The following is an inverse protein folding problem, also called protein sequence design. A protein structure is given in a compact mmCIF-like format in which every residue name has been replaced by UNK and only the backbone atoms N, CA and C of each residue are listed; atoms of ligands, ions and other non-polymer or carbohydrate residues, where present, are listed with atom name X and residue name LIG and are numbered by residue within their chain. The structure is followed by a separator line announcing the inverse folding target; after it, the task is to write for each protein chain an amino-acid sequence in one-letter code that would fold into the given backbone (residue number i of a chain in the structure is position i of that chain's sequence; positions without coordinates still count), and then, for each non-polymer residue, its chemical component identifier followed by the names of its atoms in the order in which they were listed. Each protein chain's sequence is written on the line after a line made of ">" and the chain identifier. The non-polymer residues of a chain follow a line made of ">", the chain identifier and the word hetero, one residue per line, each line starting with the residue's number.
data_IF_537418405753
#
_entry.id   IF_537418405753
#
_cell.length_a   1.000
_cell.length_b   1.000
_cell.length_c   1.000
_cell.angle_alpha   90.00
_cell.angle_beta   90.00
_cell.angle_gamma   90.00
#
_symmetry.space_group_name_H-M   'P 1'
#
loop_
_entity.id
_entity.type
_entity.pdbx_description
1 polymer ?
#
# COMPACT_ATOMS: atom_id res chain seq x y z
N UNK A 1 -2.37 -71.27 59.49
CA UNK A 1 -1.70 -70.40 59.77
C UNK A 1 -1.42 -69.25 58.73
N UNK A 2 -1.18 -67.97 59.22
CA UNK A 2 -0.44 -67.38 59.23
C UNK A 2 -1.49 -66.07 58.06
N UNK A 3 -1.56 -65.25 58.26
CA UNK A 3 -2.08 -63.84 57.79
C UNK A 3 -1.20 -63.06 57.12
N UNK A 4 -1.80 -62.20 55.65
CA UNK A 4 -0.65 -61.13 55.32
C UNK A 4 -1.39 -60.32 55.06
N UNK A 5 -1.51 -58.57 55.00
CA UNK A 5 -2.34 -58.05 55.44
C UNK A 5 -1.99 -57.45 53.77
N UNK A 6 -2.35 -56.32 53.25
CA UNK A 6 -2.09 -54.98 52.23
C UNK A 6 -3.27 -54.09 51.90
N UNK A 7 -2.80 -53.15 52.17
CA UNK A 7 -3.03 -52.17 52.82
C UNK A 7 -3.87 -51.20 51.63
N UNK A 8 -4.82 -50.12 51.49
CA UNK A 8 -5.45 -49.33 50.75
C UNK A 8 -4.48 -48.07 50.34
N UNK A 9 -4.97 -47.86 49.07
CA UNK A 9 -4.56 -47.00 48.42
C UNK A 9 -5.37 -45.98 47.65
N UNK A 10 -6.52 -45.56 48.26
CA UNK A 10 -7.77 -44.67 46.93
C UNK A 10 -6.62 -43.39 46.32
N UNK A 11 -6.52 -42.95 45.61
CA UNK A 11 -6.05 -41.69 44.65
C UNK A 11 -7.79 -41.75 44.17
N UNK A 12 -8.14 -40.53 44.71
CA UNK A 12 -9.18 -39.43 44.44
C UNK A 12 -8.51 -39.32 42.71
N UNK A 13 -8.90 -39.16 41.64
CA UNK A 13 -8.42 -38.28 41.20
C UNK A 13 -9.66 -37.06 41.21
N UNK A 14 -9.54 -35.85 41.22
CA UNK A 14 -10.10 -34.37 41.31
C UNK A 14 -9.80 -34.43 39.76
N UNK A 15 -11.15 -34.49 38.85
CA UNK A 15 -11.28 -34.36 37.42
C UNK A 15 -11.40 -32.47 37.43
N UNK A 16 -10.58 -31.87 37.70
CA UNK A 16 -10.96 -30.50 37.01
C UNK A 16 -11.46 -30.04 35.66
N UNK A 17 -12.81 -29.76 35.49
CA UNK A 17 -12.86 -29.68 34.69
C UNK A 17 -12.67 -27.99 33.97
N UNK A 18 -11.54 -28.06 32.75
CA UNK A 18 -11.34 -26.54 32.37
C UNK A 18 -12.00 -26.29 31.53
N UNK A 19 -12.97 -25.27 31.74
CA UNK A 19 -13.77 -24.44 31.20
C UNK A 19 -13.06 -23.48 30.31
N UNK A 20 -12.80 -24.47 29.05
CA UNK A 20 -12.59 -24.02 27.59
C UNK A 20 -13.88 -22.44 27.22
N UNK A 21 -13.12 -21.52 27.99
CA UNK A 21 -13.99 -20.16 27.34
C UNK A 21 -13.59 -20.01 25.92
N UNK A 22 -14.19 -20.97 25.19
CA UNK A 22 -14.08 -20.29 23.96
C UNK A 22 -14.35 -18.36 23.79
N UNK A 23 -13.19 -17.99 23.37
CA UNK A 23 -13.91 -16.34 23.07
C UNK A 23 -14.03 -16.49 21.55
N UNK A 24 -15.55 -16.66 21.66
CA UNK A 24 -15.87 -16.54 20.00
C UNK A 24 -15.59 -14.86 19.69
N UNK A 25 -14.80 -14.99 18.75
CA UNK A 25 -13.98 -14.00 18.02
C UNK A 25 -14.83 -13.62 17.18
N UNK A 26 -16.07 -12.43 17.56
CA UNK A 26 -17.20 -11.97 16.62
C UNK A 26 -16.01 -11.13 16.01
N UNK A 27 -15.96 -11.47 14.47
CA UNK A 27 -15.66 -10.73 13.48
C UNK A 27 -16.55 -9.20 13.69
N UNK A 28 -15.58 -8.21 13.61
CA UNK A 28 -15.84 -6.92 13.49
C UNK A 28 -17.20 -6.79 12.62
N UNK A 29 -18.47 -5.92 12.87
CA UNK A 29 -19.18 -5.80 12.01
C UNK A 29 -19.05 -4.80 10.75
N UNK A 30 -19.78 -5.10 10.16
CA UNK A 30 -19.51 -4.70 8.52
C UNK A 30 -20.78 -3.43 8.23
N UNK A 31 -20.27 -2.45 7.31
CA UNK A 31 -21.16 -1.31 7.23
C UNK A 31 -22.39 -1.41 7.42
N UNK A 32 -23.00 -2.36 6.83
CA UNK A 32 -24.84 -2.42 6.99
C UNK A 32 -25.42 -3.08 8.39
N UNK A 33 -24.31 -3.34 9.22
CA UNK A 33 -24.75 -4.10 10.31
C UNK A 33 -24.34 -2.68 11.57
N UNK A 34 -23.27 -2.28 11.35
CA UNK A 34 -22.87 -0.84 12.43
C UNK A 34 -23.97 0.29 12.73
N UNK A 35 -23.97 0.07 14.21
CA UNK A 35 -24.62 1.89 14.97
C UNK A 35 -23.68 2.03 15.59
N UNK A 36 -24.67 3.03 16.42
CA UNK A 36 -24.03 3.91 17.50
C UNK A 36 -23.40 3.17 18.71
N UNK A 37 -24.18 1.91 18.78
CA UNK A 37 -24.14 1.05 20.05
C UNK A 37 -22.64 0.44 20.35
N UNK A 38 -22.05 0.52 18.92
CA UNK A 38 -20.42 -0.09 18.73
C UNK A 38 -19.28 0.46 19.91
N UNK A 39 -19.10 -0.31 20.97
CA UNK A 39 -18.42 0.62 21.79
C UNK A 39 -16.94 0.32 21.50
N UNK A 40 -16.20 1.07 22.03
CA UNK A 40 -14.64 1.31 21.77
C UNK A 40 -14.17 -0.02 22.34
N UNK A 41 -14.56 -0.51 23.46
CA UNK A 41 -14.24 -1.81 24.31
C UNK A 41 -14.59 -3.21 23.15
N UNK A 42 -15.70 -2.95 22.38
CA UNK A 42 -15.72 -3.95 21.26
C UNK A 42 -15.01 -3.85 19.80
N UNK A 43 -14.73 -2.83 19.83
CA UNK A 43 -13.51 -2.52 19.40
C UNK A 43 -12.44 -2.72 19.22
N UNK A 44 -11.74 -2.47 20.60
CA UNK A 44 -10.36 -3.09 20.82
C UNK A 44 -10.30 -4.98 20.70
N UNK A 45 -11.69 -5.28 21.30
CA UNK A 45 -11.64 -6.84 21.44
C UNK A 45 -11.48 -7.22 19.48
N UNK A 46 -12.03 -7.19 18.82
CA UNK A 46 -12.79 -7.40 17.65
C UNK A 46 -11.18 -7.15 16.84
N UNK A 47 -9.99 -6.35 17.15
CA UNK A 47 -9.04 -5.92 16.11
C UNK A 47 -7.46 -5.78 17.38
N UNK A 48 -7.66 -7.15 18.41
CA UNK A 48 -7.14 -7.64 19.20
C UNK A 48 -6.02 -6.37 19.59
N UNK A 49 -6.78 -5.31 19.96
CA UNK A 49 -6.06 -4.11 20.47
C UNK A 49 -6.37 -3.81 21.85
N UNK A 50 -4.86 -3.48 22.75
CA UNK A 50 -4.82 -3.09 24.00
C UNK A 50 -3.74 -1.37 24.42
N UNK A 51 -4.92 -0.99 25.00
CA UNK A 51 -3.35 0.17 25.42
C UNK A 51 -3.91 0.19 26.97
N UNK A 52 -2.19 -0.27 27.67
CA UNK A 52 -1.99 -0.44 29.25
C UNK A 52 -1.77 1.39 29.68
N UNK A 53 -1.63 2.40 28.80
CA UNK A 53 -1.17 3.64 29.22
C UNK A 53 -2.57 4.29 29.39
N UNK A 54 -3.03 4.97 30.31
CA UNK A 54 -4.81 5.26 30.34
C UNK A 54 -4.47 6.55 29.78
N UNK A 55 -3.37 7.78 29.46
CA UNK A 55 -3.77 8.74 28.24
C UNK A 55 -3.95 8.11 26.95
N UNK A 56 -3.23 7.29 26.57
CA UNK A 56 -3.21 7.14 25.57
C UNK A 56 -4.57 5.80 25.03
N UNK A 57 -5.08 4.76 26.02
CA UNK A 57 -6.54 5.07 26.25
C UNK A 57 -7.63 5.98 26.22
N UNK A 58 -7.32 6.86 27.02
CA UNK A 58 -8.24 7.75 26.66
C UNK A 58 -8.09 8.98 24.88
N UNK A 59 -7.19 8.81 24.49
CA UNK A 59 -6.99 9.72 23.49
C UNK A 59 -7.20 8.78 22.51
N UNK A 60 -7.09 7.31 22.12
CA UNK A 60 -7.53 6.24 20.94
C UNK A 60 -8.86 6.41 21.07
N UNK A 61 -9.21 6.21 22.25
CA UNK A 61 -10.98 6.02 22.80
C UNK A 61 -11.68 7.45 21.92
N UNK A 62 -11.25 8.61 22.38
CA UNK A 62 -11.77 9.80 21.27
C UNK A 62 -11.69 9.72 19.93
N UNK A 63 -10.67 9.77 19.76
CA UNK A 63 -10.74 9.34 17.70
C UNK A 63 -11.47 8.33 17.53
N UNK A 64 -11.42 7.32 18.25
CA UNK A 64 -11.85 5.83 17.98
C UNK A 64 -13.62 6.63 17.56
N UNK A 65 -14.16 7.35 18.73
CA UNK A 65 -15.55 7.92 18.90
C UNK A 65 -16.08 9.12 17.84
N UNK A 66 -14.51 9.81 17.23
CA UNK A 66 -14.51 10.68 16.46
C UNK A 66 -14.74 10.14 15.01
N UNK A 67 -13.98 8.96 14.37
CA UNK A 67 -14.36 8.30 13.17
C UNK A 67 -15.29 7.40 13.00
N UNK A 68 -15.90 7.13 14.30
CA UNK A 68 -17.39 6.01 14.18
C UNK A 68 -18.32 6.99 14.15
N UNK A 69 -18.22 8.51 14.13
CA UNK A 69 -19.47 9.45 13.86
C UNK A 69 -19.19 10.11 12.07
N UNK A 70 -17.92 9.87 11.93
CA UNK A 70 -17.88 10.03 10.74
C UNK A 70 -18.56 8.74 9.43
N UNK A 71 -17.76 7.73 9.88
CA UNK A 71 -18.78 6.41 9.14
C UNK A 71 -20.20 6.57 9.38
N UNK A 72 -20.73 6.59 10.18
CA UNK A 72 -22.58 6.61 10.24
C UNK A 72 -22.80 7.76 9.97
N UNK A 73 -21.99 8.63 10.14
CA UNK A 73 -23.02 10.12 9.06
C UNK A 73 -22.63 9.81 7.74
N UNK A 74 -21.55 9.48 6.99
CA UNK A 74 -20.78 8.92 5.90
C UNK A 74 -22.44 7.77 5.13
N UNK A 75 -22.56 6.67 6.08
CA UNK A 75 -23.71 5.70 6.03
C UNK A 75 -24.80 6.14 5.61
N UNK A 76 -25.05 7.33 6.33
CA UNK A 76 -26.64 7.36 6.68
C UNK A 76 -27.79 7.84 5.74
N UNK A 77 -28.43 6.52 5.40
CA UNK A 77 -29.33 6.27 4.32
C UNK A 77 -28.89 6.23 2.97
N UNK A 78 -27.77 5.22 2.69
CA UNK A 78 -27.40 4.79 1.87
C UNK A 78 -28.08 3.47 1.92
N UNK A 79 -28.83 2.98 0.47
CA UNK A 79 -28.93 1.94 0.67
C UNK A 79 -28.18 0.61 -0.29
N UNK A 80 -28.23 -0.15 1.00
CA UNK A 80 -26.89 -1.01 1.37
C UNK A 80 -27.50 -2.52 1.09
N UNK A 81 -27.09 -3.18 0.39
CA UNK A 81 -27.44 -4.51 0.08
C UNK A 81 -26.97 -5.36 1.47
N UNK A 82 -27.29 -6.98 1.84
CA UNK A 82 -26.96 -7.86 2.42
C UNK A 82 -25.57 -8.11 2.66
N UNK A 83 -24.85 -8.31 1.58
CA UNK A 83 -22.70 -7.72 1.62
C UNK A 83 -22.58 -6.93 2.09
N UNK A 84 -23.54 -5.54 2.07
CA UNK A 84 -22.99 -3.99 2.58
C UNK A 84 -22.63 -3.59 1.59
N UNK A 85 -22.65 -3.90 0.09
CA UNK A 85 -22.46 -3.17 -1.28
C UNK A 85 -23.27 -1.95 -1.12
N UNK A 86 -23.01 -0.60 -1.89
CA UNK A 86 -24.29 0.40 -1.78
C UNK A 86 -23.87 0.41 -3.47
N UNK A 87 -25.49 0.54 -3.81
CA UNK A 87 -25.94 1.16 -4.78
C UNK A 87 -25.06 1.91 -6.11
N UNK A 88 -24.33 2.94 -5.14
CA UNK A 88 -23.65 4.48 -5.80
C UNK A 88 -22.49 5.10 -4.94
N UNK A 89 -21.26 4.74 -5.37
CA UNK A 89 -20.04 5.57 -4.70
C UNK A 89 -19.81 4.42 -3.41
N UNK A 90 -19.51 4.74 -2.26
CA UNK A 90 -18.45 4.05 -1.35
C UNK A 90 -19.49 4.03 0.00
N UNK A 91 -18.60 2.90 0.45
CA UNK A 91 -18.99 2.83 1.95
C UNK A 91 -18.30 2.84 3.04
N UNK A 92 -17.99 3.55 4.33
CA UNK A 92 -16.88 3.58 5.32
C UNK A 92 -17.16 2.17 6.34
N UNK A 93 -16.21 1.50 6.76
CA UNK A 93 -16.55 0.76 8.08
C UNK A 93 -15.56 1.26 9.15
N UNK A 94 -16.08 0.71 10.08
CA UNK A 94 -14.66 0.04 11.24
C UNK A 94 -13.50 -0.69 10.72
N UNK A 95 -12.38 -0.58 10.96
CA UNK A 95 -11.64 -1.24 10.66
C UNK A 95 -10.36 -0.69 11.58
N UNK A 96 -8.65 -1.87 11.31
CA UNK A 96 -8.00 -0.97 12.11
C UNK A 96 -7.34 -0.14 12.25
N UNK A 97 -7.82 0.85 11.57
CA UNK A 97 -7.60 2.63 11.83
C UNK A 97 -8.64 3.35 12.10
N UNK A 98 -9.44 2.83 12.94
CA UNK A 98 -10.45 3.92 12.93
C UNK A 98 -10.33 4.33 14.60
N UNK A 99 -9.25 3.73 15.19
CA UNK A 99 -8.93 4.37 16.33
C UNK A 99 -7.10 5.58 16.14
N UNK A 100 -7.04 5.80 14.24
CA UNK A 100 -6.15 6.27 14.16
C UNK A 100 -6.42 7.66 13.15
N UNK A 101 -5.66 8.41 13.99
CA UNK A 101 -5.68 10.41 13.59
C UNK A 101 -5.14 9.84 11.80
N UNK A 102 -5.70 10.80 10.94
CA UNK A 102 -4.79 10.98 9.91
C UNK A 102 -3.77 11.45 9.81
N UNK A 103 -3.16 12.03 10.32
CA UNK A 103 -1.78 12.62 11.04
C UNK A 103 -0.96 11.33 11.77
N UNK A 104 -1.63 10.02 11.88
CA UNK A 104 -0.72 8.87 12.12
C UNK A 104 -0.74 7.76 11.85
N UNK A 105 -1.43 8.24 10.14
CA UNK A 105 -1.33 6.82 9.53
C UNK A 105 -0.10 6.88 8.76
N UNK A 106 0.16 5.35 8.15
CA UNK A 106 1.30 4.74 7.94
C UNK A 106 1.92 5.04 6.56
N UNK A 107 1.61 6.81 6.27
CA UNK A 107 2.15 6.92 4.75
C UNK A 107 2.95 7.20 4.53
N UNK A 108 3.98 6.70 3.37
CA UNK A 108 5.48 6.36 3.24
C UNK A 108 5.91 7.64 2.70
N UNK A 109 5.75 8.91 3.33
CA UNK A 109 5.98 10.27 2.62
C UNK A 109 5.83 11.30 3.67
N UNK A 110 7.37 11.96 4.11
CA UNK A 110 7.21 12.42 5.56
C UNK A 110 6.04 13.70 5.74
N UNK A 111 5.08 13.63 6.94
CA UNK A 111 4.77 14.69 7.67
C UNK A 111 5.19 15.74 7.75
N UNK A 112 6.40 16.17 7.65
CA UNK A 112 6.91 17.28 8.64
C UNK A 112 7.31 18.89 8.04
N UNK A 113 6.15 18.88 6.76
CA UNK A 113 6.54 19.87 6.38
C UNK A 113 5.47 20.91 6.25
N UNK A 114 5.94 22.77 6.53
CA UNK A 114 5.03 23.55 7.28
C UNK A 114 4.46 24.36 6.43
N UNK A 115 3.31 25.26 7.02
CA UNK A 115 2.48 26.02 6.36
C UNK A 115 2.91 27.00 5.36
N UNK A 116 3.83 27.40 5.00
CA UNK A 116 3.99 28.07 3.93
C UNK A 116 4.36 27.74 2.89
N UNK A 117 3.79 27.77 1.49
CA UNK A 117 4.31 28.91 0.69
C UNK A 117 2.99 28.97 -0.70
N UNK A 118 3.35 30.10 -1.16
CA UNK A 118 1.94 30.75 -2.43
C UNK A 118 3.30 31.45 -3.46
N UNK A 119 2.63 30.46 -4.26
CA UNK A 119 2.50 30.97 -5.91
C UNK A 119 3.56 31.11 -7.24
N UNK A 120 3.70 30.41 -8.20
CA UNK A 120 2.86 30.58 -9.74
C UNK A 120 4.45 30.01 -10.33
N UNK A 121 4.54 29.09 -11.14
CA UNK A 121 4.56 28.38 -12.20
C UNK A 121 6.22 28.12 -13.06
N UNK A 122 5.94 26.64 -13.38
CA UNK A 122 6.81 26.60 -14.77
C UNK A 122 8.30 25.24 -14.34
N UNK A 123 7.74 24.42 -14.57
CA UNK A 123 8.90 23.24 -15.18
C UNK A 123 9.43 22.39 -14.53
N UNK A 124 8.90 21.62 -14.23
CA UNK A 124 9.76 20.56 -13.24
C UNK A 124 11.07 19.74 -13.71
N UNK A 125 12.31 20.07 -13.47
CA UNK A 125 13.25 19.39 -13.82
C UNK A 125 13.85 18.10 -12.90
N UNK A 126 13.11 17.28 -13.69
CA UNK A 126 13.82 15.52 -12.79
C UNK A 126 14.99 15.82 -12.44
N UNK A 127 15.18 15.80 -10.88
CA UNK A 127 16.52 15.64 -10.55
C UNK A 127 17.38 14.38 -10.92
N UNK A 128 19.11 14.70 -10.85
CA UNK A 128 19.74 13.31 -11.41
C UNK A 128 19.70 12.32 -10.23
N UNK A 129 19.06 12.54 -9.38
CA UNK A 129 18.59 10.91 -8.63
C UNK A 129 17.97 10.04 -9.14
N UNK A 130 17.16 10.45 -10.30
CA UNK A 130 16.96 9.67 -11.64
C UNK A 130 18.03 9.40 -12.77
N UNK A 131 19.22 10.10 -12.84
CA UNK A 131 20.36 9.64 -13.22
C UNK A 131 21.23 9.28 -12.39
N UNK A 132 21.26 8.32 -11.55
CA UNK A 132 22.33 7.71 -10.47
C UNK A 132 22.16 6.36 -11.08
N UNK A 133 21.91 5.97 -12.38
CA UNK A 133 22.56 5.11 -13.01
C UNK A 133 23.68 5.28 -13.73
N UNK A 134 24.65 4.72 -12.50
CA UNK A 134 26.05 4.68 -13.55
C UNK A 134 26.06 3.66 -14.65
N UNK A 135 26.58 4.11 -15.66
CA UNK A 135 26.16 4.20 -17.28
C UNK A 135 26.07 2.62 -17.31
N UNK A 136 25.35 1.33 -16.79
CA UNK A 136 25.40 0.55 -16.95
C UNK A 136 23.70 -0.70 -17.01
N UNK A 137 22.85 0.73 -16.46
CA UNK A 137 21.84 0.11 -15.71
C UNK A 137 20.81 1.38 -16.76
N UNK A 138 19.72 0.89 -17.61
CA UNK A 138 18.96 2.06 -18.09
C UNK A 138 17.12 2.35 -17.51
N UNK A 139 17.25 3.68 -17.15
CA UNK A 139 16.23 3.76 -17.60
C UNK A 139 15.56 3.93 -18.95
N UNK A 140 15.11 2.89 -18.71
CA UNK A 140 14.51 2.48 -20.61
C UNK A 140 12.68 3.87 -20.43
N UNK A 141 13.69 4.74 -21.12
CA UNK A 141 12.20 5.24 -21.64
C UNK A 141 11.29 3.79 -22.38
N UNK A 142 9.95 4.06 -22.23
CA UNK A 142 9.09 3.24 -22.41
C UNK A 142 9.74 2.75 -23.24
N UNK A 143 9.60 1.29 -24.10
CA UNK A 143 10.38 0.79 -25.53
C UNK A 143 8.96 1.53 -26.10
N UNK A 144 9.19 2.22 -27.50
CA UNK A 144 8.04 2.92 -28.21
C UNK A 144 6.93 1.72 -28.32
N UNK A 145 6.06 1.49 -27.25
CA UNK A 145 4.85 0.57 -27.40
C UNK A 145 3.67 1.75 -27.70
N UNK A 146 2.72 0.38 -28.86
CA UNK A 146 2.15 1.34 -29.67
C UNK A 146 1.00 1.33 -29.03
N UNK A 147 0.23 1.92 -27.93
CA UNK A 147 -1.36 2.30 -27.43
C UNK A 147 -1.93 2.39 -28.35
N UNK A 148 -2.85 1.06 -27.96
CA UNK A 148 -4.05 1.19 -28.38
C UNK A 148 -4.80 2.02 -28.15
N UNK A 149 -6.09 2.03 -29.06
CA UNK A 149 -6.65 3.14 -28.59
C UNK A 149 -7.78 2.67 -27.11
N UNK A 150 -8.16 3.52 -26.47
CA UNK A 150 -8.93 2.61 -25.26
C UNK A 150 -10.64 2.01 -25.34
N UNK A 151 -11.23 2.53 -26.37
CA UNK A 151 -11.66 1.70 -27.01
C UNK A 151 -11.97 0.52 -26.85
N UNK A 152 -10.78 -0.05 -27.87
CA UNK A 152 -10.08 -0.67 -28.62
C UNK A 152 -9.62 -2.54 -27.52
N UNK A 153 -9.39 -1.88 -26.26
CA UNK A 153 -8.72 -2.42 -24.64
C UNK A 153 -9.99 -3.34 -24.62
N UNK A 154 -9.80 -4.07 -23.83
CA UNK A 154 -10.54 -5.02 -22.50
C UNK A 154 -11.52 -4.16 -21.95
N UNK A 155 -12.91 -4.62 -21.92
CA UNK A 155 -13.67 -3.66 -20.81
C UNK A 155 -13.41 -4.06 -19.34
N UNK A 156 -12.98 -4.95 -18.79
CA UNK A 156 -12.29 -5.21 -17.32
C UNK A 156 -10.81 -5.68 -17.60
N UNK A 157 -10.51 -5.81 -17.02
CA UNK A 157 -8.52 -6.56 -16.34
C UNK A 157 -9.10 -6.66 -15.00
N UNK A 158 -8.33 -7.97 -14.14
CA UNK A 158 -8.08 -8.08 -13.05
C UNK A 158 -6.42 -8.92 -13.08
N UNK A 159 -5.47 -8.67 -12.99
CA UNK A 159 -4.68 -9.73 -12.60
C UNK A 159 -5.13 -10.17 -11.73
N UNK A 160 -5.31 -9.84 -10.23
CA UNK A 160 -5.42 -10.97 -9.30
C UNK A 160 -6.76 -12.16 -9.76
N UNK A 161 -7.69 -11.93 -10.65
CA UNK A 161 -8.24 -13.28 -11.10
C UNK A 161 -7.12 -14.26 -12.34
N UNK A 162 -6.22 -13.53 -12.47
CA UNK A 162 -5.10 -14.24 -13.73
C UNK A 162 -4.32 -15.01 -12.44
N UNK A 163 -4.22 -14.59 -11.34
CA UNK A 163 -3.56 -15.71 -10.55
C UNK A 163 -1.76 -15.04 -10.36
N UNK A 164 -1.73 -13.73 -10.20
CA UNK A 164 -0.41 -13.39 -10.50
C UNK A 164 -0.50 -11.96 -9.72
N UNK A 165 -1.49 -12.07 -9.16
CA UNK A 165 -1.38 -10.87 -7.59
C UNK A 165 -1.25 -11.46 -6.40
N UNK A 166 -0.27 -11.42 -5.23
CA UNK A 166 -0.13 -12.04 -3.67
C UNK A 166 -1.31 -10.71 -3.28
N UNK A 167 -1.81 -11.56 -2.00
CA UNK A 167 -2.58 -11.07 -0.64
C UNK A 167 -1.97 -9.84 -0.35
N UNK A 168 -2.94 -8.84 -0.32
CA UNK A 168 -2.77 -7.81 0.42
C UNK A 168 -2.03 -7.97 1.64
N UNK A 169 -0.47 -7.07 1.91
CA UNK A 169 0.48 -7.53 2.97
C UNK A 169 -0.03 -5.83 3.76
N UNK A 170 0.49 -6.17 5.07
CA UNK A 170 0.40 -5.04 5.68
C UNK A 170 2.27 -4.26 6.38
N UNK A 171 2.08 -2.96 6.13
CA UNK A 171 3.35 -2.05 6.00
C UNK A 171 3.48 -2.07 7.95
N UNK A 172 2.10 -2.32 7.99
CA UNK A 172 1.88 -1.95 10.08
C UNK A 172 2.64 -0.24 10.08
N UNK A 173 3.20 0.30 10.90
CA UNK A 173 3.25 1.73 11.22
C UNK A 173 4.32 2.36 10.21
N UNK A 174 5.40 1.59 9.59
CA UNK A 174 6.03 2.12 8.91
C UNK A 174 5.60 3.18 7.83
N UNK A 175 6.04 3.70 7.15
CA UNK A 175 5.89 4.52 5.68
C UNK A 175 6.58 4.01 4.64
N UNK A 176 6.62 2.20 4.66
CA UNK A 176 7.17 1.69 3.38
C UNK A 176 6.44 1.59 2.36
N UNK A 177 5.05 2.02 2.11
CA UNK A 177 4.92 1.88 0.86
C UNK A 177 5.07 1.50 -0.54
N UNK A 178 6.24 2.32 -0.70
CA UNK A 178 7.07 2.61 -1.80
C UNK A 178 7.52 0.93 -2.14
N UNK A 179 8.34 0.72 -0.61
CA UNK A 179 8.67 -0.94 -0.67
C UNK A 179 7.94 -1.99 -1.18
N UNK A 180 6.14 -1.88 -0.59
CA UNK A 180 5.23 -2.49 -1.00
C UNK A 180 5.09 -2.21 -2.07
N UNK A 181 4.99 -1.42 -2.88
CA UNK A 181 4.45 -1.26 -4.28
C UNK A 181 5.67 -1.75 -5.21
N UNK A 182 7.05 -1.26 -4.89
CA UNK A 182 7.38 -2.17 -5.99
C UNK A 182 8.19 -3.59 -5.40
N UNK A 183 7.60 -3.96 -4.63
CA UNK A 183 7.94 -5.22 -4.37
C UNK A 183 7.14 -5.95 -5.00
N UNK A 184 5.29 -5.75 -5.01
CA UNK A 184 4.54 -6.18 -5.56
C UNK A 184 4.30 -6.38 -7.00
N UNK A 185 5.28 -5.32 -7.55
CA UNK A 185 5.04 -5.13 -8.97
C UNK A 185 6.15 -6.38 -9.87
N UNK A 186 7.41 -6.38 -8.80
CA UNK A 186 8.28 -7.18 -9.24
C UNK A 186 7.77 -8.87 -9.21
N UNK A 187 6.82 -9.15 -8.16
CA UNK A 187 6.38 -10.42 -7.99
C UNK A 187 5.25 -10.79 -9.57
N UNK A 188 4.69 -9.73 -9.32
CA UNK A 188 3.49 -9.91 -10.69
C UNK A 188 4.19 -10.17 -11.75
N UNK A 189 5.15 -9.04 -12.44
CA UNK A 189 5.72 -9.22 -13.64
C UNK A 189 6.94 -10.39 -13.55
N UNK A 190 6.83 -10.67 -12.32
CA UNK A 190 7.94 -12.46 -12.86
C UNK A 190 6.70 -13.59 -12.85
N UNK A 191 5.76 -13.38 -11.74
CA UNK A 191 4.69 -14.32 -12.54
C UNK A 191 4.21 -14.64 -13.88
N UNK A 192 4.15 -13.24 -14.40
CA UNK A 192 3.76 -13.01 -15.51
C UNK A 192 5.01 -13.30 -17.36
N UNK A 193 5.99 -13.18 -16.53
CA UNK A 193 7.19 -13.88 -17.38
C UNK A 193 7.33 -15.48 -17.46
N UNK A 194 7.37 -15.87 -16.15
CA UNK A 194 7.61 -17.32 -16.27
C UNK A 194 6.50 -17.89 -16.26
N UNK A 195 5.37 -17.51 -16.01
CA UNK A 195 3.73 -18.50 -15.97
C UNK A 195 3.92 -18.93 -14.20
N UNK A 196 4.81 -18.78 -13.62
CA UNK A 196 4.96 -19.61 -12.44
C UNK A 196 3.85 -19.01 -11.22
N UNK A 197 3.35 -19.54 -9.75
CA UNK A 197 3.26 -18.32 -9.49
C UNK A 197 3.40 -17.32 -9.00
N UNK A 198 3.12 -16.23 -7.99
CA UNK A 198 3.53 -15.31 -7.64
C UNK A 198 4.40 -15.40 -6.59
N UNK A 199 5.89 -15.28 -6.91
CA UNK A 199 6.64 -15.66 -5.17
C UNK A 199 6.53 -14.34 -4.24
N UNK A 200 6.89 -14.57 -2.97
CA UNK A 200 6.72 -13.26 -2.03
C UNK A 200 7.73 -13.31 -1.44
N UNK A 201 8.03 -12.02 -2.23
CA UNK A 201 9.46 -11.03 -1.54
C UNK A 201 9.72 -10.48 -0.53
N UNK A 202 10.58 -9.95 0.04
CA UNK A 202 10.75 -9.04 0.93
C UNK A 202 11.27 -7.38 0.73
N UNK A 203 10.26 -7.28 1.23
CA UNK A 203 10.28 -5.65 1.18
C UNK A 203 11.05 -5.38 2.27
N UNK A 204 12.07 -5.56 3.20
CA UNK A 204 12.47 -5.46 3.83
C UNK A 204 13.66 -5.16 3.32
N UNK A 205 14.18 -6.08 2.51
CA UNK A 205 15.54 -5.50 1.72
C UNK A 205 15.68 -4.39 0.96
N UNK A 206 14.14 -4.29 0.45
CA UNK A 206 14.10 -2.77 -0.46
C UNK A 206 13.99 -1.59 0.70
N UNK A 207 13.34 -1.47 1.74
CA UNK A 207 13.22 -1.06 2.48
C UNK A 207 14.83 -0.56 3.12
N UNK A 208 15.92 -1.19 3.25
CA UNK A 208 16.83 -0.99 4.41
C UNK A 208 17.61 -0.67 3.51
N UNK A 209 17.80 -1.80 2.43
CA UNK A 209 19.42 -1.06 1.24
C UNK A 209 19.54 -0.37 0.29
N UNK A 210 18.06 0.61 -0.33
CA UNK A 210 17.95 1.41 -1.12
C UNK A 210 18.27 2.59 -0.69
N UNK A 211 19.30 3.18 -1.56
CA UNK A 211 19.46 4.68 -1.17
C UNK A 211 18.72 5.65 -1.65
N UNK A 212 18.54 6.63 -0.95
CA UNK A 212 18.17 7.71 -1.04
C UNK A 212 18.32 8.75 -1.01
N UNK A 213 19.94 9.43 -1.57
CA UNK A 213 20.95 10.82 -1.03
C UNK A 213 19.98 11.34 -0.95
N UNK A 214 18.77 12.36 -2.73
CA UNK A 214 18.28 12.96 -2.63
C UNK A 214 17.09 13.40 -1.75
N UNK A 215 16.71 12.80 -1.06
CA UNK A 215 15.80 12.59 -0.29
C UNK A 215 13.99 12.78 -0.75
N UNK A 216 13.98 12.24 -1.68
CA UNK A 216 12.97 11.69 -2.88
C UNK A 216 11.76 10.90 -2.03
N UNK A 217 10.90 11.54 -1.69
CA UNK A 217 9.86 11.31 -1.41
C UNK A 217 9.82 11.10 0.09
N UNK A 218 10.97 11.33 1.00
CA UNK A 218 11.08 10.98 2.43
C UNK A 218 12.69 11.14 2.68
N UNK A 219 12.97 10.45 3.62
CA UNK A 219 14.79 10.41 4.27
C UNK A 219 15.31 8.87 3.92
N UNK A 220 14.12 7.58 3.47
CA UNK A 220 14.61 6.76 3.42
C UNK A 220 13.47 5.98 4.36
N UNK A 221 13.67 4.28 4.07
CA UNK A 221 12.86 3.75 5.44
C UNK A 221 11.41 3.80 5.62
N UNK A 222 11.20 3.68 7.33
CA UNK A 222 9.87 4.50 6.85
C UNK A 222 9.29 5.34 7.03
N UNK A 223 10.72 6.89 6.87
CA UNK A 223 10.31 8.19 6.57
C UNK A 223 10.17 8.26 4.83
N UNK A 224 10.13 7.25 4.62
CA UNK A 224 9.29 7.24 2.91
C UNK A 224 10.74 7.11 2.05
N UNK A 225 10.01 6.81 0.88
CA UNK A 225 10.98 6.98 -0.09
C UNK A 225 10.28 6.77 -1.22
N UNK A 226 10.59 6.45 -2.47
CA UNK A 226 10.05 6.33 -4.26
C UNK A 226 10.16 4.55 -4.63
N UNK A 227 9.32 4.57 -4.83
CA UNK A 227 9.34 2.65 -5.75
C UNK A 227 10.38 2.79 -6.93
N UNK A 228 10.56 3.91 -7.36
CA UNK A 228 11.54 3.76 -8.48
C UNK A 228 13.51 3.76 -7.85
N UNK A 229 13.74 4.50 -6.80
CA UNK A 229 14.76 3.98 -5.85
C UNK A 229 15.08 2.60 -5.63
N UNK A 230 13.79 1.85 -5.45
CA UNK A 230 14.39 0.41 -4.89
C UNK A 230 14.81 -0.09 -5.82
N UNK A 231 13.67 0.38 -7.08
CA UNK A 231 13.96 -0.83 -8.69
C UNK A 231 15.52 -0.35 -8.86
N UNK A 232 15.64 1.05 -8.50
CA UNK A 232 17.35 1.77 -9.45
C UNK A 232 18.02 0.68 -8.23
N UNK A 233 18.22 0.55 -7.09
CA UNK A 233 19.03 0.23 -6.06
C UNK A 233 18.88 -1.81 -6.66
N UNK A 234 17.73 -2.67 -6.86
CA UNK A 234 17.91 -4.26 -7.40
C UNK A 234 18.86 -4.01 -8.85
N UNK A 235 17.93 -3.49 -9.53
CA UNK A 235 18.84 -2.90 -11.12
C UNK A 235 20.33 -3.48 -11.37
N UNK A 236 21.06 -2.16 -9.97
CA UNK A 236 22.45 -2.14 -10.13
C UNK A 236 23.18 -3.15 -8.90
N UNK A 237 22.61 -3.90 -8.76
CA UNK A 237 22.75 -5.36 -7.27
C UNK A 237 22.79 -6.24 -8.58
N UNK A 238 21.93 -6.61 -9.54
CA UNK A 238 21.55 -7.45 -10.34
C UNK A 238 22.76 -7.55 -11.37
N UNK A 239 22.74 -6.42 -12.16
CA UNK A 239 23.84 -6.05 -13.15
C UNK A 239 25.27 -6.22 -12.51
N UNK A 240 25.73 -6.29 -11.83
CA UNK A 240 26.56 -6.41 -10.70
C UNK A 240 26.84 -7.49 -10.22
N UNK A 241 26.27 -8.26 -10.30
CA UNK A 241 25.98 -9.84 -9.83
C UNK A 241 26.01 -9.62 -8.04
N UNK A 242 25.83 -8.89 -7.54
CA UNK A 242 26.13 -8.38 -6.44
C UNK A 242 25.19 -8.94 -5.51
N UNK A 243 23.81 -8.92 -5.73
CA UNK A 243 22.29 -9.26 -4.95
C UNK A 243 20.91 -8.85 -5.80
N UNK A 244 20.05 -8.42 -5.60
CA UNK A 244 18.89 -8.68 -5.82
C UNK A 244 17.65 -9.06 -5.02
N UNK A 245 16.55 -9.05 -5.18
CA UNK A 245 15.80 -9.39 -3.72
C UNK A 245 15.91 -10.33 -3.28
N UNK A 246 15.21 -10.88 -2.09
CA UNK A 246 15.26 -12.38 -1.70
C UNK A 246 13.81 -12.26 -1.11
N UNK A 247 13.26 -13.87 -0.87
CA UNK A 247 12.05 -14.03 -0.08
C UNK A 247 12.00 -13.40 1.49
N UNK A 248 10.81 -13.29 1.31
CA UNK A 248 9.81 -13.03 2.49
C UNK A 248 10.77 -13.81 3.77
N UNK A 249 10.83 -15.23 3.60
CA UNK A 249 11.12 -15.95 4.65
C UNK A 249 12.61 -15.79 5.28
N UNK A 250 13.26 -15.65 4.08
CA UNK A 250 14.96 -15.39 4.29
C UNK A 250 14.91 -14.02 5.04
N UNK A 251 14.56 -12.86 4.70
CA UNK A 251 15.03 -11.56 5.17
C UNK A 251 13.46 -10.94 5.59
N UNK A 252 12.33 -11.58 6.66
CA UNK A 252 11.53 -11.40 7.11
C UNK A 252 11.11 -9.69 7.42
N UNK A 253 9.77 -9.00 7.16
CA UNK A 253 9.51 -7.44 7.66
C UNK A 253 8.89 -7.47 8.96
N UNK A 254 9.24 -6.47 9.42
CA UNK A 254 9.30 -6.47 11.15
C UNK A 254 8.82 -4.68 10.94
N UNK A 255 9.23 -3.76 9.67
CA UNK A 255 8.58 -2.20 9.80
C UNK A 255 9.12 -1.51 10.77
N UNK A 256 10.59 -2.09 11.09
CA UNK A 256 11.52 -1.16 11.68
C UNK A 256 13.02 -0.71 11.33
N UNK A 257 13.68 0.27 11.37
CA UNK A 257 14.67 0.81 10.67
C UNK A 257 16.11 -0.32 11.41
N UNK A 258 16.53 -0.67 10.38
CA UNK A 258 17.86 -1.56 10.76
C UNK A 258 19.04 -0.98 10.09
N UNK A 259 19.88 -2.26 9.55
CA UNK A 259 21.60 -1.79 8.71
C UNK A 259 21.02 -2.65 7.78
N UNK A 260 20.92 -2.08 6.11
CA UNK A 260 21.27 -3.29 5.34
C UNK A 260 22.25 -4.28 5.43
N UNK A 261 23.52 -3.66 5.41
CA UNK A 261 24.85 -4.50 6.43
C UNK A 261 24.23 -5.69 7.48
N UNK A 262 24.57 -6.99 6.80
CA UNK A 262 24.32 -8.01 7.90
C UNK A 262 22.72 -8.78 7.96
N UNK A 263 21.83 -8.13 7.27
CA UNK A 263 20.48 -8.50 6.89
C UNK A 263 20.51 -9.30 5.72
N UNK A 264 21.08 -9.08 4.86
CA UNK A 264 21.00 -9.80 3.39
C UNK A 264 22.57 -10.46 2.78
N UNK A 265 23.76 -10.01 4.24
CA UNK A 265 25.17 -10.86 3.99
C UNK A 265 24.87 -12.04 3.79
N UNK A 266 24.58 -13.52 4.46
CA UNK A 266 23.92 -14.17 4.30
C UNK A 266 23.25 -14.90 3.57
N UNK A 267 21.82 -14.33 2.66
CA UNK A 267 20.85 -14.97 1.92
C UNK A 267 21.21 -14.59 1.12
N UNK A 268 20.19 -15.36 0.18
CA UNK A 268 20.62 -15.85 -1.62
C UNK A 268 19.70 -14.78 -2.11
N UNK A 269 19.45 -13.95 -3.03
CA UNK A 269 18.95 -13.08 -4.28
C UNK A 269 18.17 -14.25 -5.24
N UNK A 270 16.92 -13.95 -5.23
CA UNK A 270 16.09 -14.80 -5.99
C UNK A 270 15.46 -14.16 -7.39
N UNK A 271 15.45 -13.09 -7.20
CA UNK A 271 14.71 -12.72 -8.21
C UNK A 271 15.52 -11.07 -8.24
N UNK A 272 16.29 -10.53 -9.94
CA UNK A 272 16.58 -9.37 -10.64
C UNK A 272 15.65 -8.74 -11.56
N UNK A 273 16.07 -7.70 -11.74
CA UNK A 273 15.28 -6.65 -12.58
C UNK A 273 16.29 -5.79 -13.33
N UNK A 274 16.32 -5.65 -15.01
CA UNK A 274 17.13 -5.17 -15.92
C UNK A 274 17.25 -3.63 -15.80
N UNK A 275 15.95 -3.01 -14.99
CA UNK A 275 15.72 -1.77 -14.74
C UNK A 275 13.99 -1.10 -14.49
N UNK A 276 13.53 -0.03 -15.06
CA UNK A 276 12.18 0.08 -14.94
C UNK A 276 11.84 1.38 -15.61
N UNK A 277 10.41 1.45 -15.89
CA UNK A 277 9.78 2.67 -16.33
C UNK A 277 8.96 3.18 -16.26
N UNK A 278 8.94 4.18 -16.55
CA UNK A 278 7.77 5.39 -16.55
C UNK A 278 6.45 5.23 -17.39
N UNK A 279 5.37 5.75 -17.18
CA UNK A 279 4.33 5.96 -18.52
C UNK A 279 4.40 7.81 -18.58
N UNK A 280 3.93 8.00 -19.31
CA UNK A 280 3.84 9.62 -19.20
C UNK A 280 2.59 10.21 -18.04
N UNK A 281 2.84 10.72 -17.16
CA UNK A 281 2.33 11.33 -16.20
C UNK A 281 1.02 11.96 -16.48
N UNK A 282 -0.25 11.68 -15.73
CA UNK A 282 -1.17 12.40 -16.03
C UNK A 282 -2.23 11.60 -17.59
N UNK A 283 -1.83 10.93 -18.32
CA UNK A 283 -2.10 10.24 -19.40
C UNK A 283 -3.10 9.04 -18.89
N UNK A 284 -4.17 9.10 -18.87
CA UNK A 284 -5.05 7.62 -18.92
C UNK A 284 -5.07 7.24 -19.96
N UNK A 285 -4.84 7.55 -20.90
CA UNK A 285 -4.13 6.61 -22.71
C UNK A 285 -3.33 5.48 -22.34
N UNK A 286 -2.27 5.97 -21.33
CA UNK A 286 -0.55 5.46 -21.44
C UNK A 286 -1.33 4.41 -20.26
N UNK A 287 -1.75 4.73 -18.93
CA UNK A 287 -2.25 3.92 -18.02
C UNK A 287 -2.96 2.73 -18.19
N UNK A 288 -3.99 3.13 -19.09
CA UNK A 288 -4.41 2.15 -19.56
C UNK A 288 -3.90 1.07 -20.58
N UNK A 289 -3.26 1.65 -21.26
CA UNK A 289 -2.24 0.46 -22.11
C UNK A 289 -1.16 -0.30 -21.46
N UNK A 290 -1.25 0.00 -20.22
CA UNK A 290 0.54 -0.52 -19.17
C UNK A 290 0.27 -1.96 -19.45
N UNK A 291 1.87 -2.61 -20.03
CA UNK A 291 1.62 -4.37 -19.60
C UNK A 291 1.68 -4.46 -18.51
N UNK A 292 0.57 -4.86 -18.09
CA UNK A 292 0.67 -6.09 -16.82
C UNK A 292 0.30 -5.21 -15.89
N UNK A 293 0.39 -5.18 -14.66
CA UNK A 293 -0.32 -4.37 -13.06
C UNK A 293 1.06 -3.47 -12.67
N UNK A 294 1.07 -2.41 -12.59
CA UNK A 294 2.02 -1.26 -12.45
C UNK A 294 1.79 -0.38 -10.89
N UNK A 295 2.31 0.39 -10.50
CA UNK A 295 3.22 0.59 -9.30
C UNK A 295 2.09 2.28 -9.84
N UNK A 296 1.28 3.14 -8.64
CA UNK A 296 0.67 4.27 -8.86
C UNK A 296 1.57 5.11 -7.70
N UNK A 297 1.80 6.36 -7.59
CA UNK A 297 1.58 7.58 -6.66
C UNK A 297 0.09 8.31 -6.55
N UNK A 298 -0.71 8.39 -5.32
CA UNK A 298 -1.74 8.18 -5.15
C UNK A 298 -1.64 9.52 -3.83
N UNK A 299 -2.98 9.72 -3.43
CA UNK A 299 -3.60 11.05 -2.98
C UNK A 299 -4.42 10.09 -1.98
N UNK A 300 -4.20 9.23 -0.75
CA UNK A 300 -4.40 8.50 -0.15
C UNK A 300 -4.83 8.81 1.25
N UNK A 301 -4.59 10.33 1.86
CA UNK A 301 -5.13 10.75 2.99
C UNK A 301 -6.71 10.55 3.81
N UNK A 302 -7.58 9.89 2.97
CA UNK A 302 -8.87 9.93 3.48
C UNK A 302 -9.56 8.81 2.89
N UNK A 303 -8.73 7.65 2.88
CA UNK A 303 -8.60 6.28 2.30
C UNK A 303 -9.12 5.39 3.56
N UNK A 304 -8.41 5.67 4.74
CA UNK A 304 -8.19 4.52 6.04
C UNK A 304 -9.58 4.27 6.45
N UNK A 305 -10.78 5.13 6.21
CA UNK A 305 -12.22 4.17 6.30
C UNK A 305 -13.04 3.78 5.34
N UNK A 306 -12.36 3.66 4.45
CA UNK A 306 -12.85 2.76 3.63
C UNK A 306 -13.70 1.23 3.46
N UNK A 307 -14.11 1.10 3.17
CA UNK A 307 -14.99 -0.66 3.60
C UNK A 307 -15.18 -1.31 2.12
N UNK A 308 -16.09 -0.31 0.96
CA UNK A 308 -16.30 -0.70 -0.25
C UNK A 308 -16.85 0.07 -1.04
N UNK A 309 -17.34 -0.52 -2.45
CA UNK A 309 -18.22 0.63 -3.02
C UNK A 309 -16.58 1.19 -3.99
N UNK A 310 -17.46 2.48 -5.03
CA UNK A 310 -16.60 3.14 -5.97
C UNK A 310 -16.17 4.15 -4.83
N UNK A 311 -15.20 4.68 -4.93
CA UNK A 311 -14.27 5.51 -4.08
C UNK A 311 -14.24 6.53 -4.73
N UNK A 312 -14.54 7.94 -4.47
CA UNK A 312 -14.36 9.21 -5.08
C UNK A 312 -13.92 10.13 -3.54
N UNK A 313 -12.57 10.88 -4.41
CA UNK A 313 -11.70 12.43 -3.57
C UNK A 313 -11.38 13.16 -4.54
N UNK A 314 -11.78 14.48 -3.21
CA UNK A 314 -10.96 15.36 -3.92
C UNK A 314 -9.26 15.81 -3.69
N UNK A 315 -8.65 15.06 -2.58
CA UNK A 315 -7.54 15.13 -2.18
C UNK A 315 -7.27 14.55 -3.43
N UNK A 316 -5.55 15.81 -3.05
CA UNK A 316 -4.44 15.90 -4.39
C UNK A 316 -3.28 15.67 -3.66
N UNK A 317 -2.87 15.74 -2.23
CA UNK A 317 -1.88 15.95 -2.28
C UNK A 317 -1.25 13.85 -2.22
N UNK A 318 -0.33 13.99 -3.35
CA UNK A 318 0.40 12.22 -3.41
C UNK A 318 1.59 12.29 -2.19
N UNK A 319 0.84 11.18 -1.43
CA UNK A 319 1.65 10.75 -0.15
C UNK A 319 1.33 8.74 -0.14
N UNK A 320 0.67 8.11 -0.91
CA UNK A 320 1.04 7.02 -0.88
C UNK A 320 2.04 6.04 -1.95
N UNK A 321 1.99 5.04 -2.07
CA UNK A 321 2.54 4.17 -3.77
C UNK A 321 1.99 2.97 -2.98
N UNK A 322 0.63 2.86 -4.38
CA UNK A 322 0.47 1.75 -4.81
C UNK A 322 0.12 0.60 -5.77
N UNK A 323 -0.81 -0.18 -5.87
CA UNK A 323 -0.51 -1.12 -6.80
C UNK A 323 -1.89 -1.30 -7.91
N UNK A 324 -1.68 -0.59 -8.75
CA UNK A 324 -3.00 -0.94 -9.46
C UNK A 324 -2.93 -2.44 -10.62
N UNK A 325 -3.77 -3.06 -9.91
CA UNK A 325 -3.59 -4.76 -10.39
C UNK A 325 -5.01 -4.94 -11.54
N UNK A 326 -5.97 -3.73 -11.89
CA UNK A 326 -6.86 -3.93 -12.95
C UNK A 326 -7.76 -3.06 -12.91
N UNK A 327 -9.03 -3.13 -13.89
CA UNK A 327 -9.78 -1.47 -13.87
C UNK A 327 -11.31 -2.78 -14.29
N UNK A 328 -12.47 -1.94 -14.44
CA UNK A 328 -13.61 -2.70 -14.65
C UNK A 328 -15.03 -1.64 -14.92
N UNK A 329 -15.97 -2.24 -14.80
CA UNK A 329 -17.46 -1.50 -14.29
C UNK A 329 -18.12 -2.51 -13.65
N UNK A 330 -18.37 -1.34 -12.30
CA UNK A 330 -19.63 -2.34 -11.33
C UNK A 330 -20.39 -2.70 -12.06
N UNK A 331 -21.50 -4.04 -12.18
CA UNK A 331 -22.14 -4.58 -12.69
C UNK A 331 -23.99 -3.87 -12.11
N UNK A 332 -23.27 -3.66 -11.03
CA UNK A 332 -24.67 -3.14 -10.42
C UNK A 332 -25.22 -1.61 -10.21
N UNK A 333 -24.19 -0.84 -10.03
CA UNK A 333 -24.05 0.57 -10.36
C UNK A 333 -23.65 1.24 -11.89
N UNK A 334 -22.85 0.07 -13.01
CA UNK A 334 -22.69 0.63 -13.88
C UNK A 334 -21.30 1.55 -13.80
N UNK A 335 -20.76 2.07 -12.57
CA UNK A 335 -19.75 3.10 -12.40
C UNK A 335 -18.57 2.60 -12.73
N UNK A 336 -17.83 3.11 -13.75
CA UNK A 336 -16.15 2.67 -13.96
C UNK A 336 -15.23 2.62 -12.79
N UNK A 337 -13.82 2.01 -12.66
CA UNK A 337 -13.05 1.84 -11.90
C UNK A 337 -11.79 1.67 -12.27
N UNK A 338 -10.76 1.51 -11.27
CA UNK A 338 -9.36 1.63 -11.32
C UNK A 338 -9.51 0.18 -10.50
N UNK A 339 -8.65 -1.13 -10.06
CA UNK A 339 -8.82 -1.55 -9.25
C UNK A 339 -6.98 -1.82 -8.41
N UNK A 340 -7.24 -1.21 -7.26
CA UNK A 340 -6.09 -1.25 -6.09
C UNK A 340 -5.68 -2.20 -5.54
N UNK A 341 -4.56 -2.96 -5.07
CA UNK A 341 -4.25 -3.72 -4.46
C UNK A 341 -3.22 -2.55 -3.72
N UNK A 342 -3.52 -2.59 -1.89
CA UNK A 342 -3.45 -1.69 -0.76
C UNK A 342 -1.98 -2.40 -0.11
N UNK A 343 -1.59 -1.55 0.66
CA UNK A 343 -0.30 -2.24 1.90
C UNK A 343 -0.71 -2.41 3.30
N UNK A 344 -2.05 -2.11 3.65
CA UNK A 344 -2.61 -1.70 4.85
C UNK A 344 -3.64 -3.27 5.35
N UNK A 345 -2.96 -4.60 4.83
CA UNK A 345 -3.64 -5.75 5.03
C UNK A 345 -5.00 -6.53 4.38
N UNK A 346 -5.50 -7.19 4.69
CA UNK A 346 -7.04 -7.93 4.19
C UNK A 346 -7.88 -7.37 4.91
N UNK A 347 -7.99 -6.63 6.38
CA UNK A 347 -8.68 -6.15 6.72
C UNK A 347 -9.34 -4.67 6.51
N UNK A 348 -8.10 -4.17 5.70
CA UNK A 348 -8.79 -2.57 4.53
C UNK A 348 -9.58 -2.92 4.15
N UNK A 349 -10.55 -2.31 3.46
CA UNK A 349 -11.71 -1.88 2.29
C UNK A 349 -12.06 -3.62 1.86
N UNK A 350 -12.06 -3.61 0.30
CA UNK A 350 -12.31 -4.97 -0.50
C UNK A 350 -11.19 -6.49 0.06
N UNK A 351 -10.61 -6.63 0.78
CA UNK A 351 -10.03 -7.74 1.19
C UNK A 351 -8.33 -6.90 0.84
N UNK A 352 -7.96 -6.05 1.49
CA UNK A 352 -6.84 -4.85 1.56
C UNK A 352 -7.07 -4.31 0.15
N UNK A 353 -8.16 -4.31 -0.83
CA UNK A 353 -8.05 -3.61 -2.03
C UNK A 353 -9.00 -2.23 -1.74
N UNK A 354 -9.03 -1.34 -2.85
CA UNK A 354 -10.13 -0.42 -3.27
C UNK A 354 -10.11 -0.25 -4.53
N UNK A 355 -11.47 0.21 -4.86
CA UNK A 355 -11.91 1.02 -6.11
C UNK A 355 -12.26 2.12 -6.44
N UNK A 356 -11.21 2.76 -7.24
CA UNK A 356 -11.25 4.83 -7.52
C UNK A 356 -11.98 4.59 -8.65
N UNK A 357 -13.02 5.51 -8.43
CA UNK A 357 -13.75 5.94 -10.23
C UNK A 357 -12.75 6.12 -10.84
N UNK A 358 -12.86 5.66 -11.95
CA UNK A 358 -12.33 6.04 -13.35
C UNK A 358 -13.28 6.52 -14.33
N UNK A 359 -12.96 7.47 -15.24
CA UNK A 359 -13.52 8.58 -16.22
C UNK A 359 -12.83 8.65 -17.12
N UNK A 360 -12.82 8.49 -18.62
CA UNK A 360 -12.18 8.70 -19.82
C UNK A 360 -12.12 10.41 -20.02
N UNK A 361 -12.49 10.62 -18.98
CA UNK A 361 -11.83 12.87 -18.94
C UNK A 361 -10.91 12.72 -18.27
N UNK A 362 -10.84 11.36 -17.49
CA UNK A 362 -9.87 11.57 -16.22
C UNK A 362 -8.11 12.48 -16.33
N UNK A 363 -7.80 12.61 -17.71
CA UNK A 363 -6.41 13.24 -17.86
C UNK A 363 -6.89 14.79 -17.69
N UNK A 364 -8.23 15.15 -17.65
CA UNK A 364 -8.61 16.63 -17.65
C UNK A 364 -9.37 16.69 -16.32
N UNK A 365 -9.21 16.25 -15.77
CA UNK A 365 -9.87 16.10 -14.83
C UNK A 365 -8.94 16.36 -13.42
N UNK A 366 -8.57 17.40 -13.30
CA UNK A 366 -6.73 17.59 -12.73
C UNK A 366 -7.05 19.18 -11.50
N UNK A 367 -6.09 18.53 -10.01
CA UNK A 367 -6.14 19.38 -8.70
C UNK A 367 -4.14 19.84 -8.97
N UNK A 368 -3.74 20.60 -8.48
CA UNK A 368 -2.32 20.45 -7.59
C UNK A 368 -2.28 20.32 -6.49
N UNK A 369 -1.40 19.27 -6.43
CA UNK A 369 -0.67 18.93 -5.12
C UNK A 369 0.30 20.05 -4.86
N UNK A 370 -0.39 20.86 -3.77
CA UNK A 370 0.86 21.99 -3.14
C UNK A 370 2.00 21.42 -2.43
N UNK A 371 1.90 19.99 -1.98
CA UNK A 371 2.33 19.39 -0.99
C UNK A 371 3.69 18.43 -1.79
N UNK A 372 4.17 18.73 -3.17
CA UNK A 372 4.67 17.17 -3.59
C UNK A 372 6.40 16.69 -2.73
N UNK A 373 6.51 17.15 -1.79
CA UNK A 373 7.49 16.91 -0.92
C UNK A 373 6.69 15.86 0.10
N UNK A 374 5.83 15.70 -0.02
CA UNK A 374 5.24 14.89 1.16
C UNK A 374 5.53 13.66 0.45
N UNK A 375 5.12 13.76 -0.95
CA UNK A 375 5.00 12.20 -1.78
C UNK A 375 6.12 12.76 -3.05
N UNK A 376 5.78 12.31 -4.23
CA UNK A 376 7.57 12.19 -4.66
C UNK A 376 8.13 12.79 -4.78
N UNK A 377 8.21 14.01 -4.52
CA UNK A 377 9.65 14.95 -4.93
C UNK A 377 11.00 15.16 -4.01
N UNK A 378 12.04 15.07 -4.48
CA UNK A 378 13.25 15.37 -3.99
C UNK A 378 13.48 16.68 -3.42
N UNK A 379 14.06 16.31 -2.19
CA UNK A 379 14.02 17.70 -1.41
C UNK A 379 15.57 18.09 -1.39
N UNK A 380 16.58 17.70 -1.93
CA UNK A 380 18.14 17.67 -2.35
C UNK A 380 17.90 18.00 -4.17
N UNK A 381 18.99 18.54 -4.68
CA UNK A 381 19.41 18.66 -5.63
C UNK A 381 20.54 17.61 -6.36
N UNK A 382 20.89 17.87 -7.45
CA UNK A 382 22.24 16.87 -7.56
C UNK A 382 23.89 17.41 -6.89
N UNK A 383 23.64 18.39 -6.28
CA UNK A 383 24.92 18.63 -5.73
C UNK A 383 24.52 18.88 -4.45
N UNK A 384 23.69 17.96 -3.59
CA UNK A 384 22.95 17.93 -2.35
C UNK A 384 22.51 19.38 -1.67
N UNK A 385 22.37 20.56 -2.47
CA UNK A 385 21.81 21.39 -1.92
C UNK A 385 20.08 21.30 -1.56
N UNK A 386 20.07 22.12 -0.78
CA UNK A 386 18.04 22.06 -0.51
C UNK A 386 17.66 22.94 -1.72
N UNK A 387 16.42 22.26 -2.24
CA UNK A 387 15.26 22.54 -2.65
C UNK A 387 14.70 23.61 -2.09
N UNK A 388 14.53 25.17 -2.26
CA UNK A 388 14.04 25.98 -1.55
C UNK A 388 12.69 26.53 -2.46
N UNK A 389 12.76 25.94 -3.19
CA UNK A 389 11.21 26.17 -4.00
C UNK A 389 10.54 25.22 -4.77
N UNK A 390 10.07 24.43 -4.40
CA UNK A 390 9.41 23.23 -4.72
C UNK A 390 8.02 24.03 -5.73
N UNK A 391 7.71 23.57 -6.35
CA UNK A 391 6.35 23.82 -6.77
C UNK A 391 5.60 23.00 -7.03
N UNK A 392 4.50 23.28 -6.57
CA UNK A 392 3.18 22.79 -7.04
C UNK A 392 2.94 21.71 -8.63
N UNK A 393 2.28 20.29 -8.17
CA UNK A 393 2.76 19.38 -9.33
C UNK A 393 1.44 19.22 -9.66
N UNK A 394 1.16 18.78 -11.19
CA UNK A 394 -0.53 18.69 -11.57
C UNK A 394 -0.47 17.66 -11.40
N UNK A 395 -1.76 17.10 -10.92
CA UNK A 395 -1.84 15.59 -10.39
C UNK A 395 -3.46 15.25 -11.29
N UNK A 396 -3.78 14.31 -11.72
CA UNK A 396 -5.15 14.04 -12.39
C UNK A 396 -5.89 12.61 -12.25
N UNK A 397 -7.07 12.74 -12.28
CA UNK A 397 -8.01 11.86 -11.96
C UNK A 397 -8.40 11.45 -10.60
N UNK A 398 -9.25 10.87 -9.54
CA UNK A 398 -9.58 10.95 -8.19
C UNK A 398 -8.13 10.44 -7.51
N UNK A 399 -7.88 10.83 -6.74
CA UNK A 399 -6.60 10.32 -5.66
C UNK A 399 -5.59 10.43 -6.06
N UNK A 400 -5.51 10.93 -7.59
CA UNK A 400 -4.14 11.73 -8.33
C UNK A 400 -4.07 9.49 -9.40
N UNK A 401 -4.70 8.84 -9.69
CA UNK A 401 -4.46 7.61 -9.67
C UNK A 401 -3.47 7.91 -11.39
N UNK A 402 -3.24 8.49 -11.72
CA UNK A 402 -2.69 8.60 -13.36
C UNK A 402 -1.33 10.15 -13.23
N UNK A 403 -0.86 10.14 -11.74
CA UNK A 403 0.03 11.05 -12.00
C UNK A 403 1.71 10.33 -11.94
N UNK A 404 2.07 9.34 -11.65
CA UNK A 404 3.23 8.41 -11.52
C UNK A 404 3.23 6.86 -11.72
N UNK A 405 2.98 6.82 -12.90
CA UNK A 405 2.65 5.29 -13.12
C UNK A 405 4.02 4.52 -13.62
N UNK A 406 4.91 3.66 -12.99
CA UNK A 406 5.97 3.14 -12.93
C UNK A 406 5.34 1.48 -12.94
N UNK A 407 6.57 0.76 -13.75
CA UNK A 407 6.75 -0.54 -13.11
C UNK A 407 7.93 -1.22 -13.78
N UNK A 408 8.63 -1.98 -13.13
CA UNK A 408 9.75 -3.05 -13.15
C UNK A 408 9.91 -3.55 -14.46
N UNK A 409 11.05 -3.71 -15.76
CA UNK A 409 11.57 -4.25 -16.83
C UNK A 409 12.52 -5.27 -16.64
N UNK A 410 12.59 -6.41 -17.54
CA UNK A 410 12.91 -7.20 -17.60
C UNK A 410 13.36 -8.23 -15.99
N UNK A 411 12.16 -8.49 -15.39
CA UNK A 411 12.26 -9.04 -14.27
C UNK A 411 12.81 -10.16 -14.61
N UNK A 412 13.40 -11.43 -13.65
CA UNK A 412 13.86 -12.73 -13.62
C UNK A 412 14.32 -13.31 -12.58
N UNK A 413 14.24 -14.97 -12.55
CA UNK A 413 15.30 -15.46 -11.79
C UNK A 413 16.74 -15.05 -11.65
N UNK A 414 17.20 -14.96 -10.36
CA UNK A 414 18.60 -15.03 -10.75
C UNK A 414 18.98 -16.12 -10.23
N UNK A 415 19.96 -17.00 -11.48
CA UNK A 415 20.71 -18.10 -11.63
C UNK A 415 21.93 -18.74 -10.87
#
# INVERSE_FOLDING_TARGET
>A
MNRLHNVLFLSLAVVAAAASSATTTTSPPRANELDANYTFEQYLANFDKSYSNPDEFTRRSRIFNNNLQIILNHNKGRDMDSSGRVKEGFVMGVNQFTDVERSELPMGYNKGLHPAWRSQTESVTVSATERWLGGTTSYSQPPSFKMDDVDDLPKSVDWSNEGVVNEAPDQGGCGSCWAFAATAAVESHLAIATGEDPIVLSEMNLLECSPNPDHCGGKGKCDGATPELAWNYVADMTANKKGGMFNLNDVPYNGENEKCQGLIDNQTPVVGIQGWTLLPSNDYKATMNAVGPVVLAVAASDWSLYESGIFESKESTVNHAVFLVGYGTDEETGEDYYLIRNSWGPDFGEGGFIRVKRTDNDSNVCQMDDKPLVGIQCALDDNGNKIEDVQPVKVCANSAVLFDVSYPVGVHHIE
#
